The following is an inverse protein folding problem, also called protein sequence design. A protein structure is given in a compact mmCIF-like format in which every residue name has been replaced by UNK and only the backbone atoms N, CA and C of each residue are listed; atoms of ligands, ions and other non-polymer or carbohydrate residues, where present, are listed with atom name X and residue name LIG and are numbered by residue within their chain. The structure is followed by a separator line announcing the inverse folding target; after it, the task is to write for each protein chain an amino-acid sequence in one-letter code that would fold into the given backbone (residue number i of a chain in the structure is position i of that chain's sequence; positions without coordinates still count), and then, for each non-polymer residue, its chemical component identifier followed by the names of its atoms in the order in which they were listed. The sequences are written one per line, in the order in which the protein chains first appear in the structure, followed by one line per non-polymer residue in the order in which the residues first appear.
data_IF_725859240145
#
_entry.id   IF_725859240145
#
_cell.length_a   1.000
_cell.length_b   1.000
_cell.length_c   1.000
_cell.angle_alpha   90.00
_cell.angle_beta   90.00
_cell.angle_gamma   90.00
#
_symmetry.space_group_name_H-M   'P 1'
#
loop_
_entity.id
_entity.type
_entity.pdbx_description
1 polymer ?
#
# COMPACT_ATOMS: atom_id res chain seq x y z
N UNK A 1 -4.45 -4.93 0.34
CA UNK A 1 -2.84 -3.82 1.16
C UNK A 1 -1.98 -4.54 0.92
N UNK A 2 -1.56 -5.34 0.23
CA UNK A 2 -0.22 -5.62 -0.12
C UNK A 2 0.51 -4.96 -0.94
N UNK A 3 0.13 -4.32 -1.85
CA UNK A 3 0.95 -3.23 -2.82
C UNK A 3 0.77 -1.66 -2.25
N UNK A 4 -0.72 -1.40 -1.14
CA UNK A 4 -0.41 0.07 -0.81
C UNK A 4 0.27 -0.09 0.53
N UNK A 5 0.44 -0.80 1.64
CA UNK A 5 0.72 -0.59 2.67
C UNK A 5 1.89 -1.47 2.77
N UNK A 6 2.10 -2.98 2.33
CA UNK A 6 3.32 -3.76 2.63
C UNK A 6 4.52 -3.69 1.07
N UNK A 7 4.32 -3.26 0.32
CA UNK A 7 4.59 -3.48 -0.96
C UNK A 7 6.21 -2.81 -0.63
N UNK A 8 6.70 -1.58 -0.17
CA UNK A 8 7.90 -1.13 0.21
C UNK A 8 8.82 -1.69 0.93
N UNK A 9 8.17 -2.47 1.96
CA UNK A 9 9.24 -3.02 2.94
C UNK A 9 9.32 -4.31 2.27
N UNK A 10 8.31 -4.99 1.49
CA UNK A 10 8.82 -6.46 0.89
C UNK A 10 9.63 -6.28 -0.24
N UNK A 11 9.41 -4.98 -1.29
CA UNK A 11 10.59 -4.65 -2.17
C UNK A 11 11.99 -5.22 -1.74
N UNK A 12 12.18 -3.65 -0.66
CA UNK A 12 13.23 -3.46 0.03
C UNK A 12 14.07 -4.33 0.79
N UNK A 13 12.86 -5.32 1.08
CA UNK A 13 13.73 -6.74 1.80
C UNK A 13 14.38 -7.54 0.30
N UNK A 14 13.91 -7.78 -0.59
CA UNK A 14 13.91 -8.62 -2.01
C UNK A 14 14.70 -7.62 -2.95
N UNK A 15 14.90 -6.19 -2.86
CA UNK A 15 16.02 -5.94 -3.31
C UNK A 15 17.55 -5.75 -3.10
N UNK A 16 17.94 -6.32 -2.35
CA UNK A 16 19.83 -6.49 -1.64
C UNK A 16 19.92 -4.99 -1.80
N UNK A 17 19.08 -4.16 -1.44
CA UNK A 17 19.96 -2.60 -1.44
C UNK A 17 19.98 -2.48 -2.86
N UNK A 18 19.75 -3.07 -3.89
CA UNK A 18 20.05 -2.27 -5.23
C UNK A 18 18.74 -1.83 -5.73
N UNK A 19 19.69 -0.21 -5.38
CA UNK A 19 18.63 1.03 -5.74
C UNK A 19 18.37 0.85 -7.08
N UNK A 20 18.96 0.57 -8.40
CA UNK A 20 19.36 0.67 -9.57
C UNK A 20 18.16 -0.04 -9.93
N UNK A 21 17.87 -1.34 -9.48
CA UNK A 21 16.88 -2.36 -9.74
C UNK A 21 15.56 -1.61 -9.15
N UNK A 22 15.62 -0.95 -8.46
CA UNK A 22 14.34 -0.25 -7.61
C UNK A 22 14.03 1.05 -8.50
N UNK A 23 15.04 1.57 -9.64
CA UNK A 23 14.99 2.66 -10.26
C UNK A 23 14.23 1.82 -11.41
N UNK A 24 14.84 0.99 -12.13
CA UNK A 24 14.10 0.35 -13.32
C UNK A 24 12.65 -0.09 -12.90
N UNK A 25 12.83 -0.24 -11.62
CA UNK A 25 11.26 -1.33 -11.47
C UNK A 25 10.17 0.24 -11.88
N UNK A 26 10.67 1.35 -10.80
CA UNK A 26 9.93 2.43 -10.44
C UNK A 26 9.56 2.89 -12.40
N UNK A 27 10.86 3.03 -13.04
CA UNK A 27 10.17 3.47 -14.35
C UNK A 27 9.95 2.65 -15.62
N UNK A 28 9.07 1.23 -15.23
CA UNK A 28 8.38 0.31 -15.87
C UNK A 28 7.07 1.30 -16.28
N UNK A 29 6.60 1.41 -17.79
CA UNK A 29 5.04 2.02 -17.93
C UNK A 29 4.20 0.85 -18.07
N UNK A 30 4.98 -0.56 -18.08
CA UNK A 30 3.66 -1.79 -17.97
C UNK A 30 3.01 -2.03 -17.11
N UNK A 31 3.34 -1.19 -15.61
CA UNK A 31 2.77 -1.53 -14.26
C UNK A 31 1.85 -0.28 -13.87
N UNK A 32 1.22 -0.60 -12.23
CA UNK A 32 0.28 0.45 -12.42
C UNK A 32 1.46 1.51 -11.41
N UNK A 33 1.32 3.03 -11.44
CA UNK A 33 1.27 4.04 -10.33
C UNK A 33 2.07 3.57 -8.95
N UNK A 34 0.75 3.00 -8.03
CA UNK A 34 0.60 2.00 -7.09
C UNK A 34 2.16 1.52 -6.84
N UNK A 35 2.53 -0.14 -7.84
CA UNK A 35 3.74 -0.78 -7.95
C UNK A 35 4.57 0.09 -8.18
N UNK A 36 4.69 1.27 -9.11
CA UNK A 36 6.32 2.37 -9.04
C UNK A 36 6.17 2.94 -7.80
N UNK A 37 5.41 3.21 -7.05
CA UNK A 37 5.34 3.97 -5.94
C UNK A 37 5.84 3.35 -4.54
N UNK A 38 5.51 2.25 -4.91
CA UNK A 38 6.38 0.86 -3.84
C UNK A 38 7.65 0.80 -4.07
N UNK A 39 8.09 0.80 -4.98
CA UNK A 39 9.61 0.85 -5.49
C UNK A 39 10.60 2.35 -5.08
N UNK A 40 9.94 3.38 -4.84
CA UNK A 40 9.98 4.39 -4.66
C UNK A 40 10.32 4.41 -3.12
N UNK A 41 9.51 4.27 -2.36
CA UNK A 41 9.17 4.44 -0.84
C UNK A 41 10.05 2.69 -0.79
N UNK A 42 10.24 2.38 -1.02
CA UNK A 42 11.20 0.85 -1.18
C UNK A 42 12.89 1.14 -0.85
N UNK A 43 13.06 2.20 -1.53
CA UNK A 43 14.02 3.51 -1.51
C UNK A 43 14.28 4.26 0.07
N UNK A 44 13.17 4.24 0.20
CA UNK A 44 13.17 5.04 1.26
C UNK A 44 13.38 4.40 2.46
N UNK A 45 12.66 3.15 2.63
CA UNK A 45 12.82 2.38 3.70
C UNK A 45 14.20 1.65 4.10
N UNK A 46 15.26 1.24 3.03
CA UNK A 46 16.62 0.77 2.67
C UNK A 46 17.38 2.42 3.50
N UNK A 47 16.80 3.58 3.05
CA UNK A 47 17.43 4.24 3.96
C UNK A 47 17.31 4.41 5.49
N UNK A 48 15.71 4.22 5.77
CA UNK A 48 15.33 3.83 7.14
C UNK A 48 16.20 2.74 8.01
N UNK A 49 16.82 2.15 6.74
CA UNK A 49 17.31 0.39 7.55
C UNK A 49 18.86 0.56 7.61
N UNK A 50 19.77 1.90 7.10
CA UNK A 50 21.00 2.16 7.38
C UNK A 50 21.27 0.93 6.20
N UNK A 51 20.58 0.54 5.17
CA UNK A 51 21.20 0.02 4.32
C UNK A 51 21.87 0.68 2.92
N UNK A 52 21.23 1.85 2.78
CA UNK A 52 21.96 2.89 1.78
C UNK A 52 21.70 4.32 2.33
N UNK A 53 23.06 4.76 1.52
CA UNK A 53 23.05 6.48 2.29
C UNK A 53 21.64 7.18 1.22
N UNK A 54 20.87 8.39 2.58
CA UNK A 54 20.22 9.28 2.49
C UNK A 54 20.31 9.81 0.56
N UNK A 55 21.64 10.29 0.80
CA UNK A 55 22.26 11.40 -0.34
C UNK A 55 21.98 10.69 -1.86
N UNK A 56 22.28 9.36 -1.72
CA UNK A 56 21.97 8.54 -2.55
C UNK A 56 20.39 8.43 -3.53
N UNK A 57 19.43 8.49 -3.01
CA UNK A 57 18.22 8.14 -3.33
C UNK A 57 17.66 9.79 -3.32
N UNK A 58 18.42 10.61 -2.21
CA UNK A 58 17.51 12.13 -2.45
C UNK A 58 18.10 12.91 -3.99
N UNK A 59 19.22 12.22 -4.72
CA UNK A 59 19.99 12.67 -5.85
C UNK A 59 18.90 11.74 -6.81
N UNK A 60 18.97 10.68 -6.65
CA UNK A 60 17.85 9.97 -7.37
C UNK A 60 16.48 10.63 -7.85
N UNK A 61 15.68 10.99 -6.72
CA UNK A 61 14.89 11.87 -6.58
C UNK A 61 14.71 13.14 -7.46
N UNK A 62 15.67 13.77 -6.55
CA UNK A 62 16.03 14.93 -7.99
C UNK A 62 15.99 14.46 -9.43
N UNK A 63 16.59 13.64 -10.01
CA UNK A 63 16.63 13.34 -10.98
C UNK A 63 15.68 12.70 -11.77
N UNK A 64 15.14 12.20 -10.81
CA UNK A 64 13.23 12.03 -11.54
C UNK A 64 12.34 13.23 -11.54
N UNK A 65 12.38 13.96 -10.63
CA UNK A 65 11.69 15.10 -10.99
C UNK A 65 11.86 16.12 -12.22
N UNK A 66 13.39 16.64 -12.46
CA UNK A 66 14.39 16.96 -13.40
C UNK A 66 13.35 16.48 -14.70
N UNK A 67 14.15 15.65 -14.63
CA UNK A 67 14.03 14.41 -16.29
C UNK A 67 12.22 13.65 -16.54
N UNK A 68 11.40 14.01 -15.39
CA UNK A 68 9.81 13.32 -15.30
C UNK A 68 9.98 12.12 -16.31
N UNK A 69 10.67 11.00 -16.05
CA UNK A 69 10.48 9.73 -16.57
C UNK A 69 9.29 9.24 -16.81
N UNK A 70 8.21 9.56 -15.34
CA UNK A 70 6.63 9.25 -15.21
C UNK A 70 5.60 9.97 -16.58
N UNK A 71 4.84 9.55 -17.37
CA UNK A 71 3.87 9.97 -17.92
C UNK A 71 3.03 11.33 -16.52
N UNK A 72 2.57 12.44 -17.82
CA UNK A 72 2.29 13.51 -16.81
C UNK A 72 1.00 12.82 -15.74
N UNK A 73 -0.15 12.51 -16.59
CA UNK A 73 -1.04 11.72 -16.21
C UNK A 73 -1.34 10.82 -15.21
N UNK A 74 -0.13 10.17 -14.72
CA UNK A 74 0.24 9.30 -13.78
C UNK A 74 0.32 9.64 -12.86
N UNK A 75 -0.32 10.47 -12.14
CA UNK A 75 -0.68 11.47 -11.06
C UNK A 75 -0.42 10.53 -9.71
N UNK A 76 -0.68 9.50 -9.49
CA UNK A 76 -0.33 8.38 -9.08
C UNK A 76 1.32 8.37 -8.13
N UNK A 77 2.01 8.22 -9.66
CA UNK A 77 3.39 7.53 -9.29
C UNK A 77 4.17 9.23 -8.61
N UNK A 78 3.34 10.47 -9.44
CA UNK A 78 3.91 11.63 -8.87
C UNK A 78 3.84 11.85 -7.60
N UNK A 79 2.63 11.47 -7.29
CA UNK A 79 2.74 11.84 -5.47
C UNK A 79 2.95 11.17 -4.51
N UNK A 80 3.17 9.66 -5.67
CA UNK A 80 4.11 8.68 -4.47
C UNK A 80 5.56 9.09 -4.60
N UNK A 81 6.27 9.71 -5.77
CA UNK A 81 7.49 10.50 -5.61
C UNK A 81 7.36 11.63 -4.35
N UNK A 82 6.65 12.05 -4.52
CA UNK A 82 6.38 13.77 -3.53
C UNK A 82 6.58 13.05 -2.09
N UNK A 83 5.70 11.99 -1.93
CA UNK A 83 5.22 11.46 -0.61
C UNK A 83 6.78 10.41 -0.22
N UNK A 84 7.28 10.10 -0.83
CA UNK A 84 8.75 9.54 -0.38
C UNK A 84 9.54 10.58 -0.30
N UNK A 85 9.94 11.55 -0.87
CA UNK A 85 10.95 12.43 -1.02
C UNK A 85 10.16 13.21 0.46
N UNK A 86 8.81 13.25 1.04
CA UNK A 86 8.83 13.98 2.45
C UNK A 86 9.28 13.37 3.36
N UNK A 87 9.27 11.75 3.38
CA UNK A 87 9.79 10.61 4.39
C UNK A 87 11.15 10.88 5.00
N UNK A 88 11.87 11.32 3.94
CA UNK A 88 13.07 11.21 3.67
C UNK A 88 13.84 13.11 3.88
N UNK A 89 12.52 13.95 4.77
CA UNK A 89 12.95 15.52 4.61
C UNK A 89 13.01 15.63 3.71
N UNK A 90 12.37 16.70 2.79
CA UNK A 90 12.91 17.14 1.88
C UNK A 90 13.63 18.14 0.90
N UNK A 91 14.17 19.10 2.05
CA UNK A 91 14.91 20.16 2.54
C UNK A 91 15.75 20.08 0.55
N UNK A 92 16.59 19.46 0.15
CA UNK A 92 17.13 19.63 -1.24
C UNK A 92 16.47 19.22 -2.40
N UNK A 93 14.97 19.08 -1.85
CA UNK A 93 13.89 18.42 -3.19
C UNK A 93 12.91 20.17 -3.16
N UNK A 94 12.29 20.49 -2.86
CA UNK A 94 11.46 21.75 -2.33
C UNK A 94 11.85 22.31 -3.77
N UNK A 95 12.26 22.82 -4.02
CA UNK A 95 12.46 23.80 -5.81
C UNK A 95 12.16 22.83 -6.61
N UNK A 96 11.71 21.77 -6.40
CA UNK A 96 11.41 20.79 -7.84
C UNK A 96 9.52 20.05 -7.28
N UNK A 97 9.74 20.25 -6.11
CA UNK A 97 8.30 19.89 -5.42
C UNK A 97 7.50 20.77 -5.48
N UNK A 98 7.81 22.01 -5.02
CA UNK A 98 7.23 23.56 -5.36
C UNK A 98 6.17 23.56 -6.44
N UNK A 99 6.24 23.69 -7.50
CA UNK A 99 5.98 23.14 -8.91
C UNK A 99 4.98 22.52 -8.93
N UNK A 100 4.98 21.09 -8.84
CA UNK A 100 4.12 19.91 -8.30
C UNK A 100 2.60 20.09 -7.93
N UNK A 101 2.74 21.25 -6.66
CA UNK A 101 1.81 21.25 -5.84
C UNK A 101 0.95 22.83 -6.61
N UNK A 102 1.96 23.61 -7.13
CA UNK A 102 1.10 24.73 -7.99
C UNK A 102 0.16 24.38 -9.07
N UNK A 103 0.63 23.07 -9.58
CA UNK A 103 -0.18 22.40 -10.91
C UNK A 103 -1.22 21.62 -10.99
N UNK A 104 -1.25 21.05 -9.70
CA UNK A 104 -2.19 20.78 -8.62
C UNK A 104 -2.00 18.70 -9.26
N UNK A 105 -0.67 18.57 -9.36
CA UNK A 105 0.14 16.85 -10.01
C UNK A 105 -0.38 16.01 -8.63
N UNK A 106 0.29 16.77 -7.21
CA UNK A 106 0.22 16.14 -6.43
C UNK A 106 -1.68 15.84 -5.81
N UNK A 107 -1.86 14.66 -5.25
CA UNK A 107 -3.37 14.48 -4.63
C UNK A 107 -3.60 15.07 -3.18
N UNK A 108 -4.42 15.52 -3.39
CA UNK A 108 -5.10 16.62 -2.73
C UNK A 108 -5.25 16.30 -0.91
N UNK A 109 -5.05 14.71 -0.87
CA UNK A 109 -5.38 14.03 0.43
C UNK A 109 -3.57 13.84 0.90
N UNK A 110 -3.02 14.76 0.22
CA UNK A 110 -1.35 14.60 0.60
C UNK A 110 -0.95 15.49 1.68
N UNK A 111 -0.19 15.58 2.47
CA UNK A 111 0.27 16.39 3.49
C UNK A 111 0.42 18.07 2.40
N UNK A 112 0.32 19.28 3.01
CA UNK A 112 0.01 20.23 1.91
C UNK A 112 1.45 20.98 1.72
N UNK A 113 1.26 21.74 0.99
CA UNK A 113 2.87 22.58 0.69
C UNK A 113 3.64 22.96 1.78
N UNK A 114 2.47 23.98 3.04
CA UNK A 114 3.17 24.49 3.95
C UNK A 114 3.69 23.24 4.83
N UNK A 115 2.70 22.38 5.19
CA UNK A 115 3.59 21.06 6.04
C UNK A 115 4.89 20.66 5.20
N UNK A 116 4.88 20.65 3.87
CA UNK A 116 6.20 20.23 3.35
C UNK A 116 6.89 20.94 3.48
N UNK A 117 6.91 22.05 3.53
CA UNK A 117 7.68 23.49 3.79
C UNK A 117 8.45 23.50 5.40
N UNK A 118 7.72 23.17 6.25
CA UNK A 118 7.50 22.81 7.65
C UNK A 118 8.90 21.45 8.15
N UNK A 119 8.19 20.68 7.25
CA UNK A 119 9.09 19.24 7.13
C UNK A 119 10.45 19.61 6.71
N UNK A 120 10.61 20.47 5.81
CA UNK A 120 12.23 20.59 5.26
C UNK A 120 12.98 21.75 5.91
N UNK A 121 12.40 22.21 7.03
CA UNK A 121 13.07 23.10 7.79
C UNK A 121 13.52 22.35 9.33
N UNK A 122 12.92 20.83 9.54
CA UNK A 122 13.53 20.00 10.29
C UNK A 122 14.10 19.60 10.55
N UNK A 123 15.31 19.31 11.70
CA UNK A 123 16.37 18.21 11.57
C UNK A 123 16.25 16.90 10.87
N UNK A 124 17.20 16.69 10.05
CA UNK A 124 16.30 15.49 9.38
C UNK A 124 17.06 13.91 10.30
N UNK A 125 17.92 13.83 10.88
CA UNK A 125 17.37 13.02 12.14
C UNK A 125 16.40 12.96 12.79
N UNK A 126 15.38 13.39 13.38
CA UNK A 126 14.37 13.83 13.91
C UNK A 126 13.30 13.49 12.98
N UNK A 127 13.03 13.91 11.36
CA UNK A 127 12.53 13.34 10.84
C UNK A 127 12.59 12.07 10.06
N UNK A 128 14.07 11.57 10.12
CA UNK A 128 13.59 10.18 9.71
C UNK A 128 13.25 9.07 10.97
N UNK A 129 13.64 9.59 11.69
CA UNK A 129 13.04 8.45 12.99
C UNK A 129 11.68 8.77 13.31
N UNK A 130 10.94 9.85 13.06
CA UNK A 130 9.85 10.10 12.98
C UNK A 130 8.97 9.20 12.06
N UNK A 131 9.38 8.61 10.81
CA UNK A 131 8.81 8.12 9.93
C UNK A 131 9.14 6.33 9.72
N UNK A 132 10.49 6.20 10.33
CA UNK A 132 10.88 4.78 10.71
C UNK A 132 9.83 3.80 10.99
N UNK A 133 9.02 4.21 11.85
CA UNK A 133 7.80 3.26 12.65
C UNK A 133 6.87 2.54 11.23
N UNK A 134 6.97 3.46 10.24
CA UNK A 134 6.13 3.19 9.51
C UNK A 134 6.91 1.67 7.71
N UNK A 135 7.83 2.04 8.17
CA UNK A 135 8.97 0.87 7.63
C UNK A 135 9.67 0.42 8.11
N UNK A 136 9.04 -0.67 9.16
CA UNK A 136 9.67 -1.87 9.74
C UNK A 136 10.39 -2.84 8.68
N UNK A 137 11.18 -3.49 9.17
CA UNK A 137 11.52 -4.53 8.72
C UNK A 137 10.90 -5.71 9.09
N UNK A 138 10.90 -6.61 7.99
CA UNK A 138 9.88 -7.93 7.73
C UNK A 138 11.27 -9.16 8.41
N UNK A 139 11.43 -9.49 10.57
CA UNK A 139 12.35 -9.84 10.79
C UNK A 139 11.51 -11.12 10.68
N UNK A 140 10.29 -11.37 11.06
CA UNK A 140 9.47 -12.84 11.11
C UNK A 140 8.25 -13.14 10.33
N UNK A 141 8.02 -12.98 9.00
CA UNK A 141 7.03 -13.42 8.13
C UNK A 141 5.91 -14.02 8.76
N UNK A 142 5.98 -14.88 9.74
CA UNK A 142 5.15 -15.61 10.18
C UNK A 142 4.48 -14.75 10.93
N UNK A 143 5.37 -14.26 11.58
CA UNK A 143 4.32 -13.04 12.65
C UNK A 143 4.07 -11.92 11.43
N UNK A 144 4.51 -11.13 11.22
CA UNK A 144 4.51 -10.31 10.30
C UNK A 144 2.49 -10.30 9.17
N UNK A 145 2.61 -11.52 9.49
CA UNK A 145 1.16 -12.03 8.39
C UNK A 145 0.28 -13.37 9.65
N UNK A 146 0.44 -12.94 10.96
CA UNK A 146 -0.25 -13.41 11.43
C UNK A 146 -1.61 -13.11 12.30
N UNK A 147 -1.64 -11.91 11.90
CA UNK A 147 -3.43 -11.73 11.64
C UNK A 147 -4.18 -12.00 10.31
N UNK A 148 -3.52 -12.49 9.31
CA UNK A 148 -4.25 -13.33 8.76
C UNK A 148 -4.86 -14.66 9.29
N UNK A 149 -6.04 -14.57 9.50
CA UNK A 149 -6.79 -15.46 10.18
C UNK A 149 -6.63 -17.01 10.31
N UNK A 150 -5.47 -17.35 9.32
CA UNK A 150 -5.49 -18.78 9.64
C UNK A 150 -4.07 -19.44 10.44
N UNK A 151 -3.40 -18.85 10.83
CA UNK A 151 -2.12 -18.55 10.98
C UNK A 151 -2.13 -19.63 13.28
N UNK A 152 -3.36 -19.09 13.51
CA UNK A 152 -3.36 -19.01 15.13
C UNK A 152 -4.12 -20.38 15.37
N UNK A 153 -4.43 -21.18 14.96
CA UNK A 153 -4.90 -22.40 14.89
C UNK A 153 -4.01 -23.89 14.69
N UNK A 154 -3.54 -24.58 16.26
CA UNK A 154 -2.60 -25.33 16.06
C UNK A 154 -3.96 -26.91 15.64
N UNK A 155 -5.20 -26.63 15.42
CA UNK A 155 -5.78 -27.84 14.84
C UNK A 155 -6.29 -28.14 14.09
N UNK A 156 -5.71 -27.35 12.60
CA UNK A 156 -6.95 -27.61 11.60
C UNK A 156 -6.65 -28.59 10.29
N UNK A 157 -5.05 -29.40 10.90
CA UNK A 157 -4.23 -30.34 10.40
C UNK A 157 -4.55 -31.77 10.78
N UNK A 158 -5.03 -31.98 12.22
CA UNK A 158 -5.89 -33.06 12.65
C UNK A 158 -7.37 -33.52 12.16
N UNK A 159 -7.69 -34.13 11.11
CA UNK A 159 -8.69 -35.14 11.18
C UNK A 159 -9.84 -34.60 11.46
N UNK A 160 -10.93 -34.35 9.91
CA UNK A 160 -11.98 -34.58 10.32
C UNK A 160 -11.96 -35.19 9.29
N UNK A 161 -12.69 -36.46 9.32
CA UNK A 161 -13.80 -37.38 8.42
C UNK A 161 -14.81 -37.09 9.07
N UNK A 162 -15.98 -36.96 8.06
CA UNK A 162 -17.40 -37.00 8.65
C UNK A 162 -17.96 -36.70 9.22
N UNK A 163 -19.20 -35.91 8.56
CA UNK A 163 -21.07 -35.85 9.13
C UNK A 163 -21.60 -34.79 9.60
N UNK A 164 -22.87 -34.63 9.14
CA UNK A 164 -23.58 -33.68 9.12
C UNK A 164 -24.56 -33.87 10.78
N UNK A 165 -24.65 -33.16 11.02
CA UNK A 165 -25.53 -32.65 12.12
C UNK A 165 -26.37 -31.32 11.89
N UNK A 166 -27.84 -31.28 11.88
CA UNK A 166 -28.37 -30.49 11.97
C UNK A 166 -28.87 -30.38 13.67
N UNK A 167 -29.30 -29.26 14.49
CA UNK A 167 -30.05 -29.04 15.22
C UNK A 167 -30.84 -27.59 15.27
N UNK A 168 -32.14 -27.80 15.53
CA UNK A 168 -33.16 -27.05 15.00
C UNK A 168 -33.27 -26.02 16.68
N UNK A 169 -33.47 -24.93 16.75
CA UNK A 169 -34.11 -24.46 17.83
C UNK A 169 -35.43 -23.55 17.65
N UNK A 170 -36.37 -23.62 18.54
CA UNK A 170 -37.53 -23.30 18.48
C UNK A 170 -38.09 -21.93 19.17
N UNK A 171 -38.74 -20.92 18.95
CA UNK A 171 -39.34 -19.58 19.95
C UNK A 171 -39.30 -18.24 19.89
N UNK A 172 -39.97 -17.89 19.03
CA UNK A 172 -40.21 -16.04 19.15
C UNK A 172 -41.19 -16.24 19.80
N UNK A 173 -41.40 -14.79 20.23
CA UNK A 173 -42.09 -13.14 19.35
C UNK A 173 -41.24 -12.22 20.05
N UNK A 174 -41.38 -11.15 19.68
CA UNK A 174 -41.92 -9.71 18.34
C UNK A 174 -40.72 -8.57 18.23
N UNK A 175 -40.74 -7.54 17.37
CA UNK A 175 -40.77 -7.93 16.34
C UNK A 175 -39.50 -6.73 15.70
N UNK A 176 -38.58 -7.11 14.45
CA UNK A 176 -38.40 -5.93 13.73
C UNK A 176 -38.40 -6.36 11.87
N UNK A 177 -39.72 -6.36 11.43
CA UNK A 177 -39.79 -6.29 9.67
C UNK A 177 -38.51 -5.10 9.24
N UNK A 178 -37.74 -6.32 8.17
CA UNK A 178 -38.26 -7.16 7.12
C UNK A 178 -36.72 -6.84 6.43
N UNK A 179 -36.25 -8.15 6.47
CA UNK A 179 -36.24 -9.35 4.80
C UNK A 179 -35.73 -9.27 3.94
N UNK A 180 -34.59 -9.94 4.19
CA UNK A 180 -33.13 -10.56 2.91
C UNK A 180 -32.29 -10.57 3.96
N UNK A 181 -31.68 -12.04 3.93
CA UNK A 181 -30.01 -12.13 3.70
C UNK A 181 -29.31 -11.79 2.54
N UNK A 182 -28.43 -10.44 3.51
CA UNK A 182 -27.33 -9.49 2.16
C UNK A 182 -26.85 -11.02 1.70
N UNK A 183 -27.13 -11.63 0.55
CA UNK A 183 -25.92 -12.10 -0.01
C UNK A 183 -24.32 -11.72 -0.20
N UNK A 184 -23.57 -12.50 0.68
CA UNK A 184 -22.14 -12.22 0.07
C UNK A 184 -21.92 -11.84 -1.86
N UNK A 185 -21.06 -10.70 -1.70
CA UNK A 185 -20.34 -10.55 -2.85
C UNK A 185 -19.91 -11.83 -3.74
N UNK A 186 -19.23 -12.32 -3.09
CA UNK A 186 -18.67 -13.33 -3.07
C UNK A 186 -19.17 -14.89 -3.50
N UNK A 187 -20.32 -14.98 -2.65
CA UNK A 187 -21.24 -16.25 -2.87
C UNK A 187 -21.68 -16.79 -3.67
N UNK A 188 -22.55 -17.42 -3.67
CA UNK A 188 -22.99 -18.41 -4.84
C UNK A 188 -24.32 -17.84 -5.54
N UNK A 189 -24.36 -17.45 -6.71
CA UNK A 189 -25.56 -15.87 -7.13
C UNK A 189 -26.82 -17.13 -6.78
N UNK A 190 -27.54 -16.19 -6.41
CA UNK A 190 -28.84 -16.81 -5.95
C UNK A 190 -29.95 -17.43 -6.73
N UNK A 191 -29.64 -16.70 -8.27
CA UNK A 191 -30.50 -17.04 -9.76
C UNK A 191 -29.57 -18.38 -10.17
N UNK A 192 -29.10 -18.92 -9.51
CA UNK A 192 -28.46 -20.98 -10.09
C UNK A 192 -27.72 -20.63 -10.86
N UNK A 193 -27.16 -19.71 -11.61
CA UNK A 193 -25.91 -19.39 -12.52
C UNK A 193 -24.28 -20.21 -11.97
N UNK A 194 -24.43 -20.85 -10.89
CA UNK A 194 -22.45 -21.71 -10.30
C UNK A 194 -21.96 -20.24 -10.22
N UNK A 195 -22.10 -18.81 -10.24
CA UNK A 195 -21.49 -18.39 -10.54
C UNK A 195 -21.31 -17.34 -8.88
N UNK A 196 -19.97 -16.69 -8.42
CA UNK A 196 -20.46 -15.64 -7.48
C UNK A 196 -21.40 -14.35 -7.79
N UNK A 197 -22.32 -13.64 -6.66
CA UNK A 197 -22.90 -12.84 -6.89
C UNK A 197 -22.48 -11.66 -7.91
N UNK A 198 -21.41 -11.12 -7.23
CA UNK A 198 -20.28 -9.96 -8.13
C UNK A 198 -20.32 -10.06 -9.36
N UNK A 199 -20.10 -11.47 -10.27
CA UNK A 199 -19.66 -11.94 -11.35
C UNK A 199 -21.05 -12.11 -12.01
N UNK A 200 -22.37 -11.99 -11.45
CA UNK A 200 -23.42 -12.45 -11.65
C UNK A 200 -24.77 -11.11 -11.64
N UNK A 201 -25.45 -11.16 -10.99
CA UNK A 201 -27.13 -10.67 -10.59
C UNK A 201 -26.00 -9.53 -9.45
N UNK A 202 -25.06 -9.24 -9.11
CA UNK A 202 -24.16 -8.14 -8.26
C UNK A 202 -23.35 -7.74 -9.46
N UNK A 203 -23.16 -7.68 -10.45
CA UNK A 203 -22.57 -7.13 -11.34
C UNK A 203 -22.87 -5.41 -11.84
N UNK A 204 -22.09 -4.62 -11.47
CA UNK A 204 -22.49 -3.13 -11.30
C UNK A 204 -22.02 -3.18 -13.21
N UNK A 205 -23.39 -2.12 -13.77
CA UNK A 205 -22.66 -1.55 -15.55
C UNK A 205 -21.29 -1.03 -15.32
N UNK A 206 -20.41 -1.09 -16.60
CA UNK A 206 -19.25 -0.65 -16.91
C UNK A 206 -19.75 1.18 -17.48
#
# INVERSE_FOLDING_TARGET
DLITENGPVILAALSRADLDALERFAKRKDISGWARGAALKAMVALVLWDKVPRDDVVTRFAWMFRRKPFPREDGITWTQLVDAAFELNPAELMDEIRPLFRQAIVDPFMPTLEEFEREAKRDPVTSLRQHAGRFRPITDTAQSISYWGRWNEPSALRGSNTAHASSKSTGTPVPAHSKGSKVGRNEPCPCGSGKKYKKCCGRLPA
#
